data_IF_200279137364
#
_entry.id   IF_200279137364
#
_cell.length_a   1.000
_cell.length_b   1.000
_cell.length_c   1.000
_cell.angle_alpha   90.00
_cell.angle_beta   90.00
_cell.angle_gamma   90.00
#
_symmetry.space_group_name_H-M   'P 1'
#
loop_
_entity.id
_entity.type
_entity.pdbx_description
1 polymer ?
#
# COMPACT_ATOMS: atom_id res chain seq x y z
N UNK A 1 7.72 -15.67 -4.01
CA UNK A 1 8.57 -15.61 -5.23
C UNK A 1 9.05 -13.79 -5.28
N UNK A 2 10.03 -13.27 -4.92
CA UNK A 2 10.26 -11.67 -5.07
C UNK A 2 10.48 -11.51 -6.74
N UNK A 3 9.34 -10.55 -6.89
CA UNK A 3 9.50 -9.65 -7.95
C UNK A 3 9.54 -8.44 -8.12
N UNK A 4 10.57 -8.05 -9.08
CA UNK A 4 11.23 -6.48 -8.88
C UNK A 4 12.08 -6.27 -10.26
N UNK A 5 11.76 -5.02 -10.61
CA UNK A 5 12.89 -4.41 -11.57
C UNK A 5 13.36 -3.32 -11.28
N UNK A 6 13.08 -2.18 -10.30
CA UNK A 6 14.16 -1.50 -9.93
C UNK A 6 15.03 -1.48 -9.12
N UNK A 7 16.04 -0.38 -9.63
CA UNK A 7 17.11 -0.24 -9.20
C UNK A 7 17.24 -0.51 -7.40
N UNK A 8 16.47 0.23 -6.70
CA UNK A 8 16.14 -0.25 -5.42
C UNK A 8 16.18 -1.43 -4.49
N UNK A 9 15.48 -2.34 -5.07
CA UNK A 9 15.35 -3.84 -5.03
C UNK A 9 16.66 -4.67 -5.48
N UNK A 10 16.94 -4.07 -6.18
CA UNK A 10 18.22 -5.04 -7.04
C UNK A 10 19.18 -4.38 -5.42
N UNK A 11 19.74 -3.18 -4.97
CA UNK A 11 20.66 -3.24 -4.52
C UNK A 11 19.91 -3.79 -2.84
N UNK A 12 18.99 -3.09 -2.45
CA UNK A 12 18.44 -3.93 -1.45
C UNK A 12 18.50 -5.96 -1.21
N UNK A 13 18.12 -6.52 -2.53
CA UNK A 13 18.79 -7.99 -2.62
C UNK A 13 20.02 -7.78 -2.99
N UNK A 14 20.70 -7.20 -3.05
CA UNK A 14 22.45 -7.48 -2.76
C UNK A 14 22.88 -7.53 -1.79
N UNK A 15 22.53 -6.66 -1.15
CA UNK A 15 22.68 -6.60 0.75
C UNK A 15 22.28 -7.57 1.25
N UNK A 16 21.10 -7.81 1.20
CA UNK A 16 20.31 -9.42 1.18
C UNK A 16 20.71 -10.32 0.87
N UNK A 17 21.51 -10.87 0.25
CA UNK A 17 22.57 -11.82 -0.53
C UNK A 17 23.71 -11.91 0.72
N UNK A 18 24.54 -11.03 0.81
CA UNK A 18 25.33 -10.66 1.77
C UNK A 18 25.23 -10.92 3.31
N UNK A 19 23.66 -10.32 3.75
CA UNK A 19 23.59 -10.55 4.97
C UNK A 19 23.09 -12.06 5.36
N UNK A 20 22.82 -12.73 4.39
CA UNK A 20 22.38 -14.07 4.45
C UNK A 20 23.25 -15.46 4.78
N UNK A 21 24.36 -14.84 4.69
CA UNK A 21 25.90 -15.54 5.07
C UNK A 21 26.00 -14.71 6.59
N UNK A 22 25.96 -13.96 6.80
CA UNK A 22 26.14 -13.45 8.66
C UNK A 22 25.22 -14.09 9.47
N UNK A 23 25.76 -14.49 10.38
CA UNK A 23 24.72 -15.28 12.25
C UNK A 23 24.05 -13.75 12.49
N UNK A 24 24.38 -12.71 12.17
CA UNK A 24 24.22 -11.56 12.99
C UNK A 24 22.60 -11.32 12.57
N UNK A 25 22.61 -10.45 13.39
CA UNK A 25 20.56 -10.07 13.59
C UNK A 25 20.62 -9.10 12.10
N UNK A 26 19.18 -9.47 11.43
CA UNK A 26 18.74 -8.72 10.74
C UNK A 26 17.46 -8.01 10.85
N UNK A 27 17.63 -6.51 10.42
CA UNK A 27 16.19 -5.70 10.61
C UNK A 27 15.63 -5.57 9.50
N UNK A 28 14.32 -5.02 8.98
CA UNK A 28 13.98 -4.90 7.72
C UNK A 28 12.77 -3.95 8.37
N UNK A 29 13.43 -2.74 7.84
CA UNK A 29 11.97 -1.39 8.15
C UNK A 29 11.50 -1.51 6.67
N UNK A 30 10.38 -0.75 6.69
CA UNK A 30 9.73 -0.83 5.82
C UNK A 30 8.06 -0.43 5.81
N UNK A 31 6.97 0.11 5.08
CA UNK A 31 6.07 0.24 5.25
C UNK A 31 4.66 -1.54 5.35
N UNK A 32 3.86 -1.34 6.06
CA UNK A 32 3.15 -2.53 5.67
C UNK A 32 2.49 -3.07 3.97
N UNK A 33 2.48 -3.87 4.20
CA UNK A 33 2.42 -4.37 2.60
C UNK A 33 3.36 -4.57 1.48
N UNK A 34 4.62 -3.83 1.74
CA UNK A 34 6.37 -3.82 1.01
C UNK A 34 6.29 -5.23 0.88
N UNK A 35 6.15 -6.51 1.42
CA UNK A 35 6.66 -7.82 0.77
C UNK A 35 7.88 -7.85 2.07
N UNK A 36 8.09 -7.48 3.03
CA UNK A 36 9.21 -7.73 4.56
C UNK A 36 8.74 -9.10 4.89
N UNK A 37 7.97 -10.16 4.36
CA UNK A 37 7.64 -11.40 4.96
C UNK A 37 8.76 -12.06 3.59
N UNK A 38 8.23 -11.61 2.63
CA UNK A 38 9.12 -12.53 1.60
C UNK A 38 10.62 -12.69 1.64
N UNK A 39 11.56 -11.14 2.11
CA UNK A 39 12.46 -10.53 2.08
C UNK A 39 13.35 -11.57 3.33
N UNK A 40 12.49 -11.85 4.28
CA UNK A 40 12.75 -12.35 5.52
C UNK A 40 13.11 -13.66 5.16
N UNK A 41 11.94 -14.27 4.73
CA UNK A 41 12.56 -15.77 3.87
C UNK A 41 13.29 -16.09 2.24
N UNK A 42 13.44 -14.88 2.09
CA UNK A 42 14.66 -14.84 0.96
C UNK A 42 16.12 -14.86 1.72
N UNK A 43 16.13 -14.04 2.94
CA UNK A 43 16.92 -14.50 3.72
C UNK A 43 17.49 -15.61 4.95
N UNK A 44 16.73 -16.04 4.77
CA UNK A 44 16.72 -17.54 5.29
C UNK A 44 17.20 -18.72 4.53
N UNK A 45 16.13 -18.68 3.35
CA UNK A 45 16.73 -19.56 2.33
C UNK A 45 17.76 -18.91 1.55
N UNK A 46 18.89 -18.32 1.90
CA UNK A 46 20.15 -18.22 1.49
C UNK A 46 20.99 -18.36 2.63
N UNK A 47 20.71 -18.32 3.54
CA UNK A 47 21.27 -18.67 4.85
C UNK A 47 21.88 -19.96 4.84
N UNK A 48 23.30 -20.44 5.54
CA UNK A 48 23.60 -21.52 5.91
C UNK A 48 22.92 -22.13 7.06
N UNK A 49 21.43 -21.81 6.99
CA UNK A 49 20.46 -22.31 7.83
C UNK A 49 18.93 -22.50 7.35
N UNK A 50 19.58 -22.93 5.86
CA UNK A 50 17.89 -23.21 4.79
C UNK A 50 17.33 -24.23 4.79
N UNK A 51 18.09 -25.37 5.21
CA UNK A 51 17.43 -26.70 5.76
C UNK A 51 17.17 -26.73 6.89
N UNK A 52 17.08 -25.88 8.04
CA UNK A 52 16.50 -26.04 9.69
C UNK A 52 15.20 -25.35 9.40
N UNK A 53 14.46 -25.37 10.61
CA UNK A 53 13.24 -24.68 10.77
C UNK A 53 13.50 -22.94 11.10
N UNK A 54 12.46 -22.23 9.88
CA UNK A 54 11.99 -21.33 9.71
C UNK A 54 10.18 -20.59 10.79
N UNK A 55 10.87 -20.64 11.75
CA UNK A 55 9.71 -20.23 12.30
C UNK A 55 9.17 -18.86 12.34
N UNK A 56 8.03 -18.37 12.02
CA UNK A 56 7.33 -16.87 12.38
C UNK A 56 6.64 -16.25 12.93
N UNK A 57 6.75 -15.38 13.22
CA UNK A 57 6.14 -14.64 14.41
C UNK A 57 5.42 -13.43 13.88
N UNK A 58 4.08 -13.23 14.37
CA UNK A 58 3.67 -11.84 14.41
C UNK A 58 3.29 -11.26 15.57
N UNK A 59 4.33 -10.45 16.14
CA UNK A 59 4.23 -9.74 17.01
C UNK A 59 3.05 -8.74 17.58
N UNK A 60 2.78 -8.05 16.37
CA UNK A 60 1.21 -7.18 16.85
C UNK A 60 0.18 -8.65 16.92
N UNK A 61 0.11 -9.75 16.88
CA UNK A 61 -1.00 -10.70 17.34
C UNK A 61 -0.94 -11.54 18.76
N UNK A 62 -0.04 -10.94 19.23
CA UNK A 62 -0.27 -11.27 20.84
C UNK A 62 -1.08 -10.00 21.58
N UNK A 63 -2.12 -11.08 22.11
CA UNK A 63 -2.71 -10.68 23.36
C UNK A 63 -2.31 -9.89 24.38
N UNK A 64 -2.19 -8.95 24.99
CA UNK A 64 -2.13 -8.23 26.52
C UNK A 64 -1.92 -9.75 27.30
N UNK A 65 -0.31 -9.94 27.93
CA UNK A 65 0.00 -10.56 28.87
C UNK A 65 0.62 -11.79 28.51
N UNK A 66 0.31 -12.52 26.98
CA UNK A 66 0.85 -13.87 26.67
C UNK A 66 1.62 -13.67 25.82
N UNK A 67 2.21 -12.57 25.47
CA UNK A 67 3.67 -12.47 24.46
C UNK A 67 4.84 -12.88 24.59
N UNK A 68 5.06 -13.10 26.24
CA UNK A 68 5.95 -13.72 27.48
C UNK A 68 6.02 -15.24 26.87
N UNK A 69 4.56 -15.55 27.14
CA UNK A 69 4.61 -17.23 27.11
C UNK A 69 4.51 -17.56 25.56
N UNK A 70 3.99 -17.02 25.02
CA UNK A 70 4.23 -17.43 23.51
C UNK A 70 5.39 -17.40 23.20
N UNK A 71 6.09 -16.02 23.00
CA UNK A 71 8.09 -16.06 22.47
C UNK A 71 8.31 -17.39 23.54
N UNK A 72 8.55 -17.37 25.16
CA UNK A 72 9.58 -18.03 25.77
C UNK A 72 9.11 -18.98 26.29
N UNK A 73 8.06 -19.34 26.29
CA UNK A 73 7.26 -20.39 26.83
C UNK A 73 7.24 -20.58 28.23
N UNK A 74 5.94 -21.01 28.70
CA UNK A 74 5.67 -21.54 30.03
C UNK A 74 5.75 -22.87 30.97
N UNK A 75 6.11 -23.09 32.24
CA UNK A 75 5.49 -23.82 33.40
C UNK A 75 4.33 -23.77 33.27
N UNK A 76 3.68 -25.44 34.00
CA UNK A 76 2.60 -25.03 34.31
C UNK A 76 2.26 -24.17 35.94
N UNK A 77 1.43 -24.13 35.41
CA UNK A 77 0.78 -23.09 36.83
C UNK A 77 1.97 -21.94 36.86
N UNK A 78 2.25 -21.22 36.10
CA UNK A 78 3.36 -20.08 35.66
C UNK A 78 2.14 -18.81 36.07
N UNK A 79 0.77 -19.10 35.39
CA UNK A 79 0.05 -18.12 35.41
C UNK A 79 -1.68 -18.57 35.71
N UNK A 80 -2.48 -17.97 36.13
CA UNK A 80 -4.13 -18.16 35.84
C UNK A 80 -4.51 -18.71 34.68
N UNK A 81 -4.45 -20.03 34.38
CA UNK A 81 -4.66 -20.57 33.03
C UNK A 81 -3.43 -21.39 32.08
N UNK A 82 -2.63 -21.72 32.72
CA UNK A 82 -1.57 -22.32 32.59
C UNK A 82 -1.70 -23.55 32.93
N UNK A 83 -3.01 -23.88 32.29
CA UNK A 83 -2.34 -25.81 32.89
C UNK A 83 -1.81 -26.73 32.38
N UNK A 84 -1.50 -26.57 30.91
CA UNK A 84 -0.20 -27.15 31.12
C UNK A 84 1.03 -26.38 30.57
N UNK A 85 2.24 -26.95 29.82
CA UNK A 85 3.53 -26.18 30.03
C UNK A 85 3.81 -25.75 28.23
N UNK A 86 4.11 -24.90 27.96
CA UNK A 86 4.42 -24.53 26.68
C UNK A 86 5.53 -24.49 26.52
N UNK A 87 6.47 -24.51 25.53
CA UNK A 87 7.80 -24.99 24.83
C UNK A 87 7.80 -23.11 24.01
N UNK A 88 6.75 -22.47 23.67
CA UNK A 88 7.15 -21.23 22.96
C UNK A 88 7.78 -21.34 21.68
N UNK A 89 8.04 -20.12 21.00
CA UNK A 89 8.78 -20.08 19.31
C UNK A 89 9.89 -20.19 19.73
N UNK A 90 10.96 -19.55 20.14
CA UNK A 90 12.30 -20.01 20.60
C UNK A 90 12.27 -21.01 20.32
N UNK A 91 11.93 -21.92 21.44
CA UNK A 91 12.36 -23.17 21.45
C UNK A 91 11.89 -24.02 19.75
N UNK A 92 10.93 -23.76 19.53
CA UNK A 92 10.67 -24.03 18.34
C UNK A 92 11.73 -23.97 17.06
N UNK A 93 12.09 -22.45 17.51
CA UNK A 93 13.00 -22.39 16.06
C UNK A 93 14.39 -22.37 16.37
N UNK A 94 14.66 -23.43 17.35
CA UNK A 94 16.02 -24.02 17.99
C UNK A 94 17.40 -23.40 17.64
N UNK A 95 17.73 -24.06 16.20
CA UNK A 95 19.14 -23.80 15.77
C UNK A 95 18.85 -22.96 14.47
N UNK A 96 17.41 -22.95 13.68
CA UNK A 96 16.53 -22.67 12.80
C UNK A 96 16.90 -21.26 12.47
N UNK A 97 15.99 -20.25 12.52
CA UNK A 97 15.90 -19.28 12.28
C UNK A 97 14.59 -18.28 12.85
N UNK A 98 14.04 -17.46 13.24
CA UNK A 98 13.29 -16.92 14.05
C UNK A 98 12.63 -15.87 13.76
N UNK A 99 11.82 -15.75 13.11
CA UNK A 99 11.41 -13.94 12.14
C UNK A 99 10.39 -13.16 13.36
N UNK A 100 11.05 -12.34 13.80
CA UNK A 100 9.48 -11.81 14.63
C UNK A 100 9.00 -10.20 12.96
N UNK A 101 7.72 -10.29 12.79
CA UNK A 101 7.32 -9.23 12.48
C UNK A 101 6.08 -8.49 13.14
N UNK A 102 6.71 -6.99 12.84
CA UNK A 102 6.17 -5.87 13.61
C UNK A 102 6.79 -5.91 14.93
N UNK A 103 7.84 -6.15 14.91
CA UNK A 103 8.85 -5.62 16.50
C UNK A 103 8.31 -4.93 17.69
N UNK A 104 8.07 -3.90 16.81
CA UNK A 104 7.73 -2.55 17.39
C UNK A 104 6.37 -2.40 18.16
N UNK A 105 5.64 -3.75 17.68
CA UNK A 105 4.64 -4.12 18.69
C UNK A 105 4.59 -4.62 19.74
N UNK A 106 6.18 -4.97 20.10
CA UNK A 106 6.18 -5.91 21.65
C UNK A 106 6.36 -4.93 23.13
N UNK A 107 5.96 -5.56 23.61
CA UNK A 107 5.63 -4.66 25.45
C UNK A 107 7.12 -4.41 25.77
N UNK A 108 7.11 -3.60 26.71
CA UNK A 108 8.42 -3.41 26.80
C UNK A 108 8.95 -4.42 28.10
N UNK A 109 8.24 -4.79 28.88
CA UNK A 109 8.94 -6.37 29.62
C UNK A 109 9.33 -7.09 28.49
N UNK A 110 9.11 -8.03 27.71
CA UNK A 110 9.00 -8.98 26.46
C UNK A 110 10.36 -8.15 25.78
N UNK A 111 10.30 -6.65 25.76
CA UNK A 111 11.29 -6.41 24.86
C UNK A 111 13.15 -6.72 25.53
N UNK A 112 12.62 -6.55 27.12
CA UNK A 112 13.92 -6.68 28.10
C UNK A 112 14.42 -8.27 28.11
N UNK A 113 13.17 -9.23 28.00
CA UNK A 113 13.48 -10.38 27.76
C UNK A 113 14.26 -11.04 26.70
N UNK A 114 14.08 -10.39 25.43
CA UNK A 114 14.47 -10.73 24.08
C UNK A 114 15.61 -9.92 23.92
N UNK A 115 16.22 -8.63 24.78
CA UNK A 115 17.31 -8.16 24.38
C UNK A 115 18.44 -9.46 25.42
N UNK A 116 18.38 -10.30 26.56
CA UNK A 116 19.13 -11.10 27.36
C UNK A 116 19.10 -12.33 26.40
N UNK A 117 18.06 -12.63 25.62
CA UNK A 117 18.20 -13.81 24.17
C UNK A 117 19.69 -13.14 23.48
N UNK A 118 19.11 -11.97 23.15
CA UNK A 118 19.92 -11.52 22.06
C UNK A 118 21.85 -11.20 22.45
N UNK A 119 21.44 -11.42 23.89
CA UNK A 119 23.02 -10.99 24.51
C UNK A 119 23.76 -12.39 24.43
N UNK A 120 22.96 -13.22 25.21
CA UNK A 120 23.53 -14.25 25.81
C UNK A 120 22.69 -15.52 25.01
N UNK A 121 22.43 -16.01 24.37
CA UNK A 121 21.46 -17.08 23.54
C UNK A 121 21.21 -17.80 24.68
N UNK A 122 20.55 -17.09 25.44
CA UNK A 122 19.79 -17.67 26.99
C UNK A 122 18.58 -17.16 27.38
N UNK A 123 17.33 -17.75 27.66
CA UNK A 123 15.96 -17.15 28.13
C UNK A 123 15.61 -18.37 29.36
N UNK A 124 14.45 -18.00 29.60
CA UNK A 124 13.39 -18.67 30.94
C UNK A 124 12.27 -18.56 30.48
N UNK A 125 11.69 -19.67 30.66
CA UNK A 125 9.72 -19.95 30.49
C UNK A 125 9.92 -18.76 31.54
N UNK A 126 8.49 -19.00 31.37
CA UNK A 126 7.50 -17.79 32.56
C UNK A 126 7.29 -18.98 33.69
N UNK A 127 7.48 -18.89 34.76
CA UNK A 127 7.26 -19.31 35.58
C UNK A 127 8.71 -20.74 36.12
N UNK A 128 9.41 -20.56 35.73
CA UNK A 128 10.65 -21.35 35.48
C UNK A 128 11.98 -20.68 35.83
N UNK A 129 12.89 -21.25 36.90
CA UNK A 129 14.30 -20.63 36.99
C UNK A 129 15.49 -21.83 36.02
N UNK A 130 15.02 -22.55 35.42
CA UNK A 130 16.25 -23.35 34.54
C UNK A 130 16.48 -22.42 33.04
N UNK A 131 17.33 -22.36 33.11
CA UNK A 131 17.57 -21.76 31.74
C UNK A 131 18.15 -22.64 30.90
N UNK A 132 17.33 -22.21 29.47
CA UNK A 132 17.21 -22.59 28.37
C UNK A 132 17.66 -22.12 27.23
N UNK A 133 18.88 -22.58 26.43
CA UNK A 133 19.69 -21.97 25.43
C UNK A 133 19.08 -22.25 23.56
N UNK A 134 19.27 -20.74 23.10
CA UNK A 134 18.90 -21.11 21.91
C UNK A 134 20.21 -20.62 21.28
N UNK A 135 20.12 -21.49 19.45
CA UNK A 135 20.68 -20.83 18.74
C UNK A 135 20.54 -20.05 17.42
N UNK A 136 19.06 -20.12 17.86
CA UNK A 136 18.48 -19.85 16.57
C UNK A 136 19.01 -18.26 15.99
N UNK A 137 18.90 -17.83 14.77
CA UNK A 137 19.23 -16.57 14.46
C UNK A 137 17.82 -15.76 14.03
N UNK A 138 18.03 -14.95 14.50
CA UNK A 138 17.33 -13.39 14.71
C UNK A 138 16.56 -12.77 13.36
N UNK A 139 15.64 -12.88 12.76
CA UNK A 139 15.40 -11.59 11.58
C UNK A 139 13.98 -10.75 12.16
N UNK A 140 14.25 -9.70 12.48
CA UNK A 140 12.97 -8.77 12.77
C UNK A 140 12.81 -7.93 11.72
N UNK A 141 11.34 -7.86 11.84
CA UNK A 141 10.92 -6.51 10.79
C UNK A 141 9.42 -5.75 11.17
N UNK A 142 9.42 -4.33 10.72
CA UNK A 142 8.60 -3.11 11.64
C UNK A 142 8.33 -2.42 10.24
N UNK A 143 7.28 -1.90 10.72
CA UNK A 143 6.35 -0.38 10.05
C UNK A 143 6.65 0.51 10.49
N UNK A 144 7.14 0.71 11.78
CA UNK A 144 7.46 1.85 12.74
C UNK A 144 8.82 2.20 12.38
N UNK A 145 8.85 3.58 13.16
CA UNK A 145 10.49 4.36 13.01
C UNK A 145 10.64 4.22 14.27
N UNK A 146 11.70 2.66 14.54
CA UNK A 146 12.05 2.87 16.01
C UNK A 146 13.05 3.22 16.64
N UNK A 147 13.26 4.35 15.86
CA UNK A 147 14.42 5.89 16.53
C UNK A 147 13.43 6.84 17.06
N UNK A 148 12.07 6.78 16.76
CA UNK A 148 11.04 7.52 17.26
C UNK A 148 10.46 6.89 18.24
N UNK A 149 9.96 5.82 18.27
CA UNK A 149 9.20 4.63 19.67
C UNK A 149 10.83 4.43 20.59
N UNK A 150 11.72 4.55 20.27
CA UNK A 150 12.94 4.95 21.73
C UNK A 150 12.67 6.35 21.62
N UNK A 151 12.72 7.36 21.51
CA UNK A 151 12.49 8.41 22.01
C UNK A 151 11.19 8.75 22.69
N UNK A 152 9.98 8.34 22.24
CA UNK A 152 8.84 8.35 22.93
C UNK A 152 8.58 7.55 24.17
N UNK A 153 9.85 6.37 24.22
CA UNK A 153 10.04 5.50 25.57
C UNK A 153 8.97 4.11 25.54
N UNK A 154 8.71 3.83 23.84
CA UNK A 154 7.47 2.52 23.69
C UNK A 154 8.73 1.71 23.56
N UNK A 155 10.00 2.08 23.01
CA UNK A 155 11.19 1.01 22.52
C UNK A 155 12.49 1.16 23.15
N UNK A 156 12.70 0.21 23.82
CA UNK A 156 14.37 0.23 24.67
C UNK A 156 15.57 0.69 23.23
N UNK A 157 16.13 1.29 24.19
CA UNK A 157 17.43 1.96 23.18
C UNK A 157 18.49 0.87 23.32
N UNK A 158 18.43 -0.03 23.98
CA UNK A 158 19.22 -1.36 24.05
C UNK A 158 19.41 -2.70 23.06
N UNK A 159 17.80 -3.08 23.33
CA UNK A 159 17.19 -3.80 22.44
C UNK A 159 17.44 -2.54 20.65
N UNK A 160 17.35 -1.70 20.62
CA UNK A 160 17.05 -0.97 19.06
C UNK A 160 18.44 -1.56 18.78
N UNK A 161 19.89 -0.82 19.14
CA UNK A 161 20.97 -1.25 18.91
C UNK A 161 21.49 -2.73 19.04
N UNK A 162 20.81 -3.39 19.80
CA UNK A 162 21.13 -4.77 19.46
C UNK A 162 20.35 -5.59 17.91
N UNK A 163 19.51 -4.94 17.78
CA UNK A 163 18.45 -5.28 16.32
C UNK A 163 19.51 -4.76 14.95
N UNK A 164 19.39 -3.21 15.09
CA UNK A 164 20.21 -2.35 13.86
C UNK A 164 21.55 -2.74 13.77
N UNK A 165 21.76 -4.46 13.77
CA UNK A 165 22.69 -4.34 13.28
C UNK A 165 23.49 -4.48 11.70
N UNK A 166 22.41 -4.88 11.00
CA UNK A 166 22.11 -5.37 9.86
C UNK A 166 21.11 -5.12 9.30
N UNK A 167 20.89 -3.62 8.80
CA UNK A 167 19.49 -2.98 8.44
C UNK A 167 19.29 -2.96 7.07
N UNK A 168 17.85 -3.64 6.67
CA UNK A 168 17.59 -3.53 5.17
C UNK A 168 16.35 -2.60 5.42
N UNK A 169 15.93 -1.41 4.30
CA UNK A 169 14.94 -0.86 4.27
C UNK A 169 14.15 -1.06 2.89
N UNK A 170 13.24 -1.87 2.78
CA UNK A 170 12.15 -1.70 1.63
C UNK A 170 11.79 -0.46 1.14
N UNK A 171 11.73 0.02 0.16
CA UNK A 171 10.94 1.26 -0.17
C UNK A 171 9.53 0.87 -0.80
N UNK A 172 8.75 1.73 -0.24
CA UNK A 172 7.14 1.46 -0.46
C UNK A 172 7.00 1.53 -2.16
N UNK A 173 6.37 0.85 -2.66
CA UNK A 173 5.77 0.91 -3.63
C UNK A 173 5.85 2.32 -4.97
N UNK A 174 5.48 3.02 -3.90
CA UNK A 174 5.67 4.77 -4.95
C UNK A 174 6.85 5.28 -4.98
N UNK A 175 7.93 4.57 -4.37
CA UNK A 175 9.38 4.68 -4.70
C UNK A 175 9.61 3.94 -5.37
N UNK A 176 8.88 3.18 -6.15
CA UNK A 176 9.87 1.92 -6.66
C UNK A 176 8.84 1.99 -8.25
N UNK A 177 8.29 2.58 -9.06
CA UNK A 177 7.00 2.09 -10.09
C UNK A 177 7.44 1.82 -10.97
N UNK A 178 9.09 1.27 -11.16
CA UNK A 178 9.27 0.78 -12.11
C UNK A 178 8.63 -1.11 -11.57
N UNK A 179 8.53 -1.39 -10.83
CA UNK A 179 8.46 -2.80 -10.22
C UNK A 179 6.62 -2.98 -10.86
N UNK A 180 5.78 -1.90 -10.68
CA UNK A 180 4.21 -1.74 -10.95
C UNK A 180 4.33 -2.61 -11.90
N UNK A 181 4.99 -2.54 -13.24
CA UNK A 181 4.13 -3.33 -14.75
C UNK A 181 4.52 -4.75 -14.52
N UNK A 182 5.74 -5.01 -14.17
CA UNK A 182 5.80 -6.61 -13.77
C UNK A 182 5.05 -7.47 -12.82
N UNK A 183 4.77 -6.84 -11.46
CA UNK A 183 4.56 -7.03 -10.23
C UNK A 183 2.51 -7.37 -11.06
N UNK A 184 1.93 -6.10 -11.97
CA UNK A 184 0.68 -6.45 -12.24
C UNK A 184 0.52 -7.50 -13.06
N UNK A 185 1.72 -7.79 -13.92
CA UNK A 185 1.43 -8.98 -15.08
C UNK A 185 1.91 -10.03 -14.20
N UNK A 186 2.63 -10.15 -13.23
CA UNK A 186 2.32 -11.85 -12.01
C UNK A 186 1.25 -11.69 -12.23
N UNK A 187 0.59 -11.02 -11.04
CA UNK A 187 -0.71 -11.07 -10.34
C UNK A 187 -1.61 -11.35 -11.52
N UNK A 188 -1.82 -10.97 -12.89
CA UNK A 188 -2.80 -10.86 -14.11
C UNK A 188 -2.68 -12.64 -14.19
N UNK A 189 -1.49 -13.40 -14.39
CA UNK A 189 -0.57 -14.62 -14.26
C UNK A 189 -1.34 -15.63 -13.25
N UNK A 190 -1.14 -14.81 -11.92
CA UNK A 190 -1.58 -16.24 -10.74
C UNK A 190 -3.09 -15.67 -11.07
N UNK A 191 -3.71 -14.84 -11.21
CA UNK A 191 -4.97 -14.69 -10.67
C UNK A 191 -6.18 -15.48 -11.80
N UNK A 192 -5.49 -15.28 -12.95
CA UNK A 192 -6.12 -16.07 -14.51
C UNK A 192 -6.04 -17.60 -14.30
N UNK A 193 -4.47 -18.26 -13.86
CA UNK A 193 -4.75 -19.48 -13.25
C UNK A 193 -5.77 -20.23 -12.38
N UNK A 194 -5.69 -19.56 -11.06
CA UNK A 194 -6.24 -19.72 -10.13
C UNK A 194 -7.95 -19.28 -10.11
N UNK A 195 -8.43 -18.78 -11.00
CA UNK A 195 -10.29 -18.35 -10.88
C UNK A 195 -10.60 -18.51 -12.72
N UNK A 196 -9.96 -19.53 -13.05
CA UNK A 196 -10.25 -19.42 -14.64
C UNK A 196 -10.49 -18.23 -15.67
N UNK A 197 -10.37 -17.42 -15.20
CA UNK A 197 -10.52 -16.12 -15.79
C UNK A 197 -10.02 -16.00 -17.64
N UNK A 198 -10.69 -15.27 -18.15
CA UNK A 198 -10.44 -14.52 -19.27
C UNK A 198 -9.72 -13.71 -19.38
N UNK A 199 -9.32 -13.01 -17.98
CA UNK A 199 -8.32 -11.84 -17.89
C UNK A 199 -6.84 -12.06 -18.63
N UNK A 200 -6.05 -11.60 -19.17
CA UNK A 200 -4.78 -11.51 -19.53
C UNK A 200 -3.99 -10.86 -19.55
N UNK A 201 -4.40 -9.47 -19.66
CA UNK A 201 -4.36 -8.10 -19.24
C UNK A 201 -4.99 -6.80 -18.87
N UNK A 202 -3.64 -5.99 -18.88
CA UNK A 202 -4.87 -4.10 -18.33
C UNK A 202 -4.10 -4.18 -19.44
N UNK A 203 -5.12 -2.70 -19.91
CA UNK A 203 -5.46 -1.86 -20.61
C UNK A 203 -3.71 -0.44 -20.23
N UNK A 204 -2.75 -0.91 -21.74
CA UNK A 204 -1.60 0.41 -21.94
C UNK A 204 -2.12 1.64 -21.24
N UNK A 205 -3.62 2.08 -21.29
CA UNK A 205 -4.31 3.21 -21.11
C UNK A 205 -4.20 3.32 -19.84
N UNK A 206 -4.16 2.30 -18.45
CA UNK A 206 -4.18 2.34 -17.06
C UNK A 206 -3.03 2.15 -16.64
N UNK A 207 -1.72 1.49 -17.45
CA UNK A 207 -0.34 1.23 -16.58
C UNK A 207 0.06 2.76 -16.16
N UNK A 208 0.41 4.18 -16.94
CA UNK A 208 0.54 5.06 -16.14
C UNK A 208 -0.61 5.45 -15.10
N UNK A 209 -1.38 5.45 -14.97
CA UNK A 209 -2.43 5.77 -13.81
C UNK A 209 -1.67 4.99 -12.60
N UNK A 210 -2.34 3.49 -12.95
CA UNK A 210 -1.46 2.69 -11.99
C UNK A 210 -0.03 3.11 -11.01
N UNK A 211 1.01 3.42 -12.38
CA UNK A 211 2.49 3.50 -11.62
C UNK A 211 2.55 5.29 -11.03
N UNK A 212 1.47 6.18 -11.38
CA UNK A 212 1.59 7.27 -10.67
C UNK A 212 0.54 7.39 -9.70
N UNK A 213 -0.18 6.13 -9.16
CA UNK A 213 -0.69 6.21 -7.78
C UNK A 213 0.27 5.62 -6.46
N UNK A 214 -0.40 6.38 -5.48
CA UNK A 214 0.52 6.59 -4.10
C UNK A 214 0.76 5.35 -3.43
N UNK A 215 -0.47 4.37 -3.70
CA UNK A 215 -0.52 2.96 -2.79
C UNK A 215 0.01 2.89 -1.52
N UNK A 216 -1.10 3.70 -0.79
CA UNK A 216 -0.67 3.50 0.79
C UNK A 216 -1.01 1.97 1.44
N UNK A 217 -1.18 1.15 1.06
CA UNK A 217 -1.47 -0.57 1.35
C UNK A 217 -0.16 -0.56 0.06
N UNK A 218 0.34 -0.80 -1.02
CA UNK A 218 1.66 -0.77 -1.02
C UNK A 218 1.42 -2.29 -2.25
N UNK A 219 2.50 -2.96 -1.77
CA UNK A 219 1.81 -4.50 -3.16
C UNK A 219 0.81 -5.31 -3.04
N UNK A 220 0.12 -5.11 -1.27
CA UNK A 220 -0.88 -5.66 -0.98
C UNK A 220 -2.32 -5.35 -1.55
N UNK A 221 -2.15 -3.60 -1.39
CA UNK A 221 -3.35 -2.92 -1.77
C UNK A 221 -3.07 -3.50 -3.75
N UNK A 222 -2.49 -3.37 -4.43
CA UNK A 222 -2.07 -3.52 -5.61
C UNK A 222 -2.15 -4.51 -5.75
N UNK A 223 -2.05 -5.92 -5.11
CA UNK A 223 -2.35 -7.48 -5.34
C UNK A 223 -4.03 -7.75 -5.03
N UNK A 224 -4.83 -6.98 -4.18
CA UNK A 224 -6.44 -6.92 -3.57
C UNK A 224 -6.80 -6.14 -5.14
N UNK A 225 -6.29 -5.27 -5.40
CA UNK A 225 -6.81 -4.51 -7.04
C UNK A 225 -6.96 -4.92 -8.46
N UNK A 226 -5.81 -5.80 -8.28
CA UNK A 226 -5.90 -6.65 -9.64
C UNK A 226 -6.16 -7.50 -9.45
N UNK A 227 -6.69 -8.27 -8.25
CA UNK A 227 -7.63 -9.86 -7.96
C UNK A 227 -8.84 -9.22 -8.24
N UNK A 228 -9.47 -8.24 -7.60
CA UNK A 228 -11.09 -7.58 -7.51
C UNK A 228 -10.99 -7.83 -9.27
N UNK A 229 -10.35 -6.50 -10.03
CA UNK A 229 -10.43 -6.94 -11.29
C UNK A 229 -10.67 -8.14 -12.31
N UNK A 230 -9.74 -8.78 -11.74
CA UNK A 230 -9.92 -10.33 -12.32
C UNK A 230 -11.30 -11.19 -11.79
N UNK A 231 -12.02 -11.01 -11.07
CA UNK A 231 -13.27 -11.36 -10.79
C UNK A 231 -13.96 -10.64 -11.43
N UNK A 232 -14.36 -9.15 -11.21
CA UNK A 232 -15.16 -8.37 -11.99
C UNK A 232 -15.21 -8.33 -13.59
N UNK A 233 -14.20 -8.83 -13.99
CA UNK A 233 -14.07 -8.09 -15.80
C UNK A 233 -14.68 -9.81 -16.24
N UNK A 234 -15.82 -9.89 -17.04
CA UNK A 234 -15.90 -10.84 -17.77
C UNK A 234 -15.22 -10.76 -19.13
N UNK A 235 -14.44 -9.96 -19.33
CA UNK A 235 -13.49 -9.62 -20.97
C UNK A 235 -12.20 -9.86 -20.51
N UNK A 236 -11.63 -10.01 -21.71
CA UNK A 236 -9.86 -10.13 -21.55
C UNK A 236 -8.66 -9.21 -21.06
N UNK A 237 -9.40 -8.31 -20.91
CA UNK A 237 -8.50 -6.51 -20.87
C UNK A 237 -9.05 -5.58 -19.97
N UNK A 238 -8.52 -5.44 -18.83
CA UNK A 238 -8.90 -4.89 -17.89
C UNK A 238 -9.06 -3.62 -18.15
N UNK A 239 -10.16 -2.64 -18.32
CA UNK A 239 -10.26 -1.02 -18.85
C UNK A 239 -10.90 -0.18 -17.55
N UNK A 240 -11.32 -0.95 -16.86
CA UNK A 240 -11.05 0.11 -15.37
C UNK A 240 -10.89 -0.78 -13.97
N UNK A 241 -9.97 0.17 -13.37
CA UNK A 241 -9.72 -0.74 -11.92
C UNK A 241 -10.32 0.81 -11.13
N UNK A 242 -10.85 0.03 -9.76
CA UNK A 242 -11.06 0.64 -8.89
C UNK A 242 -10.14 0.50 -7.81
N UNK A 243 -9.44 1.45 -7.21
CA UNK A 243 -8.27 1.85 -6.11
C UNK A 243 -8.85 1.46 -4.95
N UNK A 244 -10.08 1.49 -4.48
CA UNK A 244 -10.48 1.36 -3.14
C UNK A 244 -11.21 3.01 -2.71
N UNK A 245 -11.79 2.88 -1.22
CA UNK A 245 -12.47 4.12 -0.97
C UNK A 245 -11.97 5.45 -1.30
N UNK A 246 -12.67 6.24 -2.54
CA UNK A 246 -12.74 7.64 -2.28
C UNK A 246 -11.92 7.91 -4.17
N UNK A 247 -11.16 6.82 -4.56
CA UNK A 247 -10.59 7.00 -5.90
C UNK A 247 -11.06 5.79 -7.22
N UNK A 248 -12.18 5.80 -7.76
CA UNK A 248 -12.54 5.21 -8.90
C UNK A 248 -11.84 6.21 -9.86
N UNK A 249 -10.95 5.65 -10.51
CA UNK A 249 -10.69 5.81 -12.00
C UNK A 249 -11.24 5.23 -13.21
N UNK A 250 -12.62 5.99 -13.36
CA UNK A 250 -13.23 5.60 -14.40
C UNK A 250 -12.38 6.32 -15.75
N UNK A 251 -12.37 5.64 -16.43
CA UNK A 251 -12.17 5.82 -18.33
C UNK A 251 -13.49 5.37 -18.96
N UNK A 252 -14.77 6.14 -19.32
CA UNK A 252 -15.52 5.97 -19.89
C UNK A 252 -14.90 5.63 -21.05
N UNK A 253 -15.79 5.16 -21.95
CA UNK A 253 -15.27 4.40 -23.28
C UNK A 253 -15.30 5.70 -24.39
N UNK A 254 -14.54 6.23 -25.18
CA UNK A 254 -14.29 7.03 -25.78
C UNK A 254 -15.54 7.44 -26.80
N UNK A 255 -16.35 8.13 -26.43
CA UNK A 255 -17.15 9.08 -27.72
C UNK A 255 -16.62 10.91 -26.65
N UNK A 256 -15.24 11.33 -27.61
CA UNK A 256 -15.08 12.53 -27.81
C UNK A 256 -15.61 13.57 -27.15
N UNK A 257 -14.27 14.05 -26.13
CA UNK A 257 -13.91 15.22 -25.53
C UNK A 257 -14.79 15.78 -24.25
N UNK A 258 -14.98 15.93 -23.16
CA UNK A 258 -14.82 17.31 -22.54
C UNK A 258 -13.54 17.09 -20.96
N UNK A 259 -12.13 17.63 -21.56
CA UNK A 259 -11.29 17.83 -20.29
C UNK A 259 -11.87 18.43 -19.77
N UNK A 260 -12.32 18.62 -18.36
CA UNK A 260 -12.68 20.02 -17.46
C UNK A 260 -11.72 20.48 -17.13
N UNK A 261 -10.42 21.23 -18.21
CA UNK A 261 -9.48 21.52 -18.27
C UNK A 261 -10.03 23.18 -17.58
N UNK A 262 -8.93 23.70 -16.64
CA UNK A 262 -9.30 25.20 -16.69
C UNK A 262 -9.17 26.02 -17.51
N UNK A 263 -9.81 25.97 -18.59
CA UNK A 263 -9.51 26.73 -19.52
C UNK A 263 -10.18 28.51 -19.45
N UNK A 264 -9.43 28.88 -19.31
CA UNK A 264 -9.04 30.57 -19.32
C UNK A 264 -9.71 31.16 -20.56
N UNK A 265 -11.34 31.92 -20.05
CA UNK A 265 -11.82 32.45 -21.12
C UNK A 265 -10.96 33.18 -22.05
N UNK A 266 -11.15 32.97 -23.35
CA UNK A 266 -10.25 33.44 -24.71
C UNK A 266 -10.40 35.32 -24.45
N UNK A 267 -8.99 35.68 -24.85
CA UNK A 267 -8.75 37.21 -23.92
C UNK A 267 -9.38 38.21 -24.48
N UNK A 268 -10.64 38.44 -25.49
CA UNK A 268 -11.44 39.06 -25.61
C UNK A 268 -12.53 39.07 -24.95
N UNK A 269 -12.96 38.76 -23.96
CA UNK A 269 -14.27 38.29 -22.81
C UNK A 269 -14.07 38.95 -21.60
N UNK A 270 -12.33 38.99 -20.93
CA UNK A 270 -12.12 39.05 -19.61
C UNK A 270 -12.50 40.32 -19.63
N UNK A 271 -12.60 41.17 -20.27
CA UNK A 271 -13.35 43.17 -20.16
C UNK A 271 -14.57 43.18 -19.97
N UNK A 272 -15.28 42.04 -20.55
CA UNK A 272 -16.73 42.19 -21.20
C UNK A 272 -17.59 42.07 -19.48
N UNK A 273 -18.59 43.08 -19.29
CA UNK A 273 -19.64 42.73 -18.85
C UNK A 273 -20.47 41.59 -18.77
N UNK A 274 -20.86 40.59 -17.95
CA UNK A 274 -21.70 39.67 -18.42
C UNK A 274 -22.69 39.48 -19.17
N UNK A 275 -23.48 40.68 -18.96
CA UNK A 275 -24.90 40.65 -19.90
C UNK A 275 -24.49 40.56 -21.57
N UNK A 276 -23.17 41.58 -21.68
CA UNK A 276 -22.82 41.30 -22.66
C UNK A 276 -22.01 40.24 -23.74
N UNK A 277 -21.31 38.99 -22.71
CA UNK A 277 -20.65 38.24 -22.94
C UNK A 277 -22.29 37.10 -23.40
N UNK A 278 -23.67 37.06 -22.60
CA UNK A 278 -24.23 36.35 -22.48
C UNK A 278 -25.57 36.81 -23.85
N UNK A 279 -24.92 38.13 -23.96
CA UNK A 279 -25.62 38.55 -25.30
C UNK A 279 -25.43 38.35 -26.48
N UNK A 280 -23.77 38.42 -26.55
CA UNK A 280 -23.02 37.67 -27.92
C UNK A 280 -23.31 36.77 -28.03
N UNK A 281 -23.25 35.30 -27.00
CA UNK A 281 -22.91 34.24 -27.29
C UNK A 281 -24.90 33.86 -27.72
N UNK A 282 -25.76 34.19 -27.15
CA UNK A 282 -27.19 34.28 -27.53
C UNK A 282 -27.65 34.53 -29.06
N UNK A 283 -27.08 35.76 -29.53
CA UNK A 283 -26.78 36.06 -30.90
C UNK A 283 -26.40 35.03 -31.84
N UNK A 284 -25.26 34.87 -31.71
CA UNK A 284 -24.46 34.25 -31.82
C UNK A 284 -24.91 32.74 -32.47
N UNK A 285 -25.63 32.30 -31.47
CA UNK A 285 -26.15 30.60 -31.63
C UNK A 285 -27.70 30.76 -32.44
N UNK A 286 -28.42 31.97 -32.07
CA UNK A 286 -29.59 32.41 -32.83
C UNK A 286 -29.03 32.46 -34.35
N UNK A 287 -28.12 33.26 -35.08
CA UNK A 287 -27.27 33.00 -35.85
C UNK A 287 -27.29 31.73 -36.49
N UNK A 288 -26.57 30.97 -35.87
CA UNK A 288 -26.34 29.46 -36.38
C UNK A 288 -27.34 28.68 -36.48
N UNK A 289 -28.41 28.99 -35.47
CA UNK A 289 -29.91 28.08 -35.76
C UNK A 289 -31.09 29.14 -37.02
N UNK A 290 -30.58 29.63 -37.87
CA UNK A 290 -30.90 30.59 -39.19
C UNK A 290 -31.82 31.21 -38.21
N UNK A 291 -31.96 31.68 -36.90
CA UNK A 291 -33.31 32.75 -36.24
C UNK A 291 -34.18 31.60 -35.77
N UNK A 292 -34.01 30.35 -35.69
CA UNK A 292 -35.27 29.24 -35.15
C UNK A 292 -34.59 29.57 -33.29
N UNK A 293 -35.69 30.25 -33.13
CA UNK A 293 -35.29 30.30 -30.98
C UNK A 293 -35.56 29.53 -30.55
N UNK A 294 -36.20 28.94 -30.56
CA UNK A 294 -36.37 27.20 -30.50
C UNK A 294 -35.39 26.44 -29.80
N UNK A 295 -34.63 26.12 -30.74
CA UNK A 295 -33.50 25.18 -31.43
C UNK A 295 -32.34 26.10 -30.61
N UNK A 296 -32.13 27.26 -30.95
CA UNK A 296 -30.94 27.78 -29.74
C UNK A 296 -30.95 27.74 -28.50
N UNK A 297 -32.19 27.91 -28.23
CA UNK A 297 -32.98 27.36 -26.73
C UNK A 297 -32.42 26.24 -26.29
N UNK A 298 -32.47 25.34 -27.14
CA UNK A 298 -32.48 24.27 -26.74
C UNK A 298 -30.75 23.63 -26.62
N UNK A 299 -30.22 24.45 -27.98
CA UNK A 299 -28.57 24.41 -27.84
C UNK A 299 -28.23 25.11 -26.40
N UNK A 300 -28.52 26.28 -26.20
CA UNK A 300 -28.18 26.90 -24.97
C UNK A 300 -28.19 25.99 -23.49
N UNK A 301 -29.13 25.26 -23.76
CA UNK A 301 -29.35 24.56 -22.46
C UNK A 301 -30.56 25.33 -21.09
N UNK A 302 -31.44 26.26 -22.10
CA UNK A 302 -32.57 26.78 -21.44
C UNK A 302 -33.60 27.20 -22.11
N UNK A 303 -34.71 27.56 -20.99
CA UNK A 303 -36.40 27.26 -21.97
C UNK A 303 -36.10 28.50 -23.04
N UNK A 304 -37.29 28.12 -23.79
CA UNK A 304 -37.50 28.92 -24.90
C UNK A 304 -38.59 30.15 -24.55
N UNK A 305 -39.08 30.15 -23.14
CA UNK A 305 -39.22 31.31 -22.46
C UNK A 305 -38.56 32.16 -21.87
N UNK A 306 -37.38 31.40 -21.15
CA UNK A 306 -36.01 32.31 -20.89
C UNK A 306 -35.87 33.42 -21.96
N UNK A 307 -35.24 32.54 -23.18
CA UNK A 307 -34.52 33.13 -23.92
C UNK A 307 -35.40 34.25 -24.42
N UNK A 308 -37.00 33.88 -24.76
CA UNK A 308 -37.91 34.78 -24.94
C UNK A 308 -38.14 36.43 -24.34
N UNK A 309 -37.85 36.25 -22.95
CA UNK A 309 -37.87 37.37 -21.96
C UNK A 309 -36.47 38.00 -21.73
N UNK A 310 -35.45 37.48 -22.43
CA UNK A 310 -34.57 37.98 -22.42
C UNK A 310 -34.16 39.05 -23.56
N UNK A 311 -34.33 38.45 -24.88
CA UNK A 311 -34.76 39.05 -26.39
C UNK A 311 -35.78 40.27 -25.85
N UNK A 312 -36.76 40.53 -25.31
CA UNK A 312 -37.91 41.25 -25.42
C UNK A 312 -36.84 42.50 -24.56
N UNK A 313 -36.12 42.03 -23.46
CA UNK A 313 -36.04 42.86 -22.24
C UNK A 313 -34.72 43.47 -23.17
N UNK A 314 -34.00 43.30 -24.04
CA UNK A 314 -32.77 43.95 -25.07
C UNK A 314 -33.22 45.05 -25.53
N UNK A 315 -34.48 44.27 -26.55
CA UNK A 315 -35.67 45.00 -27.24
C UNK A 315 -36.23 46.20 -26.67
N UNK A 316 -36.40 46.46 -25.73
CA UNK A 316 -36.62 47.67 -24.55
C UNK A 316 -35.59 48.68 -24.30
N UNK A 317 -34.86 48.11 -24.05
CA UNK A 317 -33.29 49.19 -23.86
C UNK A 317 -33.20 50.01 -25.02
N UNK A 318 -33.37 48.65 -25.87
CA UNK A 318 -32.80 49.62 -27.47
C UNK A 318 -33.92 50.94 -27.96
N UNK A 319 -34.80 51.01 -27.16
CA UNK A 319 -36.00 51.81 -27.58
C UNK A 319 -36.25 52.93 -26.68
N UNK A 320 -35.71 52.94 -25.35
CA UNK A 320 -35.35 53.84 -24.63
C UNK A 320 -33.90 54.58 -24.80
N UNK A 321 -33.16 53.93 -25.81
CA UNK A 321 -32.05 54.85 -26.17
C UNK A 321 -32.42 55.90 -27.03
#
# INVERSE_FOLDING_TARGET
MLIFESSSMHDTLARARRFARSSGTVLISGESGTGKELLAQYLHDNSPRASRACVRVNCAAFHDGLAESELFGHEQGAFTGASRRHDGFLHAAGDGTLFLDEIGELPLPTQAKLLRVLEAQEYLRVGSTEVQRMSARIIAATNRDLRKEVAAGRFREDLFHRLDVLSLRLAPLRERTEDIPVLVNHFLKLFGQENETPVTAVSDELMPSLMNFEWPGNVRQLRNVIHRACVESEISTICRLDFGVGSELRIAPQTSASAIATAELPGGYQNMPLEDIERFVILSRIERCRGNKTEAAAELGVTARTLRNKLARWNELEKAS
#
